data_IF_408411318026
#
_entry.id   IF_408411318026
#
_cell.length_a   1.000
_cell.length_b   1.000
_cell.length_c   1.000
_cell.angle_alpha   90.00
_cell.angle_beta   90.00
_cell.angle_gamma   90.00
#
_symmetry.space_group_name_H-M   'P 1'
#
loop_
_entity.id
_entity.type
_entity.pdbx_description
1 polymer ?
#
# COMPACT_ATOMS: atom_id res chain seq x y z
N UNK A 1 91.74 27.14 19.56
CA UNK A 1 90.56 27.56 18.67
C UNK A 1 89.22 26.56 17.79
N UNK A 2 88.26 27.10 19.55
CA UNK A 2 87.36 25.98 19.47
C UNK A 2 86.00 26.44 18.87
N UNK A 3 85.43 25.96 17.37
CA UNK A 3 84.36 27.00 17.23
C UNK A 3 83.14 26.33 17.52
N UNK A 4 81.83 26.88 18.09
CA UNK A 4 81.24 26.07 18.89
C UNK A 4 79.83 26.09 17.99
N UNK A 5 80.25 24.38 18.16
CA UNK A 5 78.66 24.12 17.25
C UNK A 5 77.20 24.51 17.97
N UNK A 6 76.06 25.07 16.73
CA UNK A 6 75.00 25.64 16.57
C UNK A 6 73.79 23.97 16.55
N UNK A 7 73.37 24.03 17.71
CA UNK A 7 72.13 23.20 17.83
C UNK A 7 71.43 23.37 16.39
N UNK A 8 70.60 22.46 15.66
CA UNK A 8 69.44 22.74 14.51
C UNK A 8 68.42 22.24 15.43
N UNK A 9 67.08 23.13 15.41
CA UNK A 9 66.18 22.66 15.90
C UNK A 9 65.31 22.05 15.08
N UNK A 10 64.49 20.74 14.93
CA UNK A 10 63.98 20.12 14.06
C UNK A 10 62.87 21.00 14.41
N UNK A 11 62.09 21.78 12.95
CA UNK A 11 60.67 21.45 12.82
C UNK A 11 59.70 20.45 12.75
N UNK A 12 59.23 20.21 13.85
CA UNK A 12 58.55 18.89 14.23
C UNK A 12 56.73 19.22 13.21
N UNK A 13 56.85 18.50 11.99
CA UNK A 13 55.56 18.46 11.19
C UNK A 13 54.55 18.02 11.85
N UNK A 14 53.84 18.94 12.41
CA UNK A 14 52.29 18.49 13.17
C UNK A 14 51.00 18.05 12.52
N UNK A 15 51.21 16.84 11.76
CA UNK A 15 50.03 15.96 10.34
C UNK A 15 48.68 16.43 10.69
N UNK A 16 48.21 17.46 10.00
CA UNK A 16 46.79 18.01 10.60
C UNK A 16 45.38 17.14 9.65
N UNK A 17 46.69 15.58 9.20
CA UNK A 17 45.74 14.80 8.44
C UNK A 17 44.57 13.91 9.70
N UNK A 18 44.62 13.74 10.86
CA UNK A 18 43.29 13.10 11.47
C UNK A 18 42.10 14.23 11.82
N UNK A 19 42.41 15.57 11.78
CA UNK A 19 41.49 17.01 11.65
C UNK A 19 40.73 16.77 10.90
N UNK A 20 41.21 16.58 9.40
CA UNK A 20 40.62 16.59 8.15
C UNK A 20 39.66 15.01 7.53
N UNK A 21 40.20 14.10 8.53
CA UNK A 21 39.61 12.95 8.08
C UNK A 21 38.17 13.02 9.01
N UNK A 22 38.33 13.37 10.47
CA UNK A 22 37.38 13.56 11.47
C UNK A 22 36.29 14.22 10.59
N UNK A 23 36.40 15.64 10.20
CA UNK A 23 35.03 16.63 9.66
C UNK A 23 35.25 15.84 8.66
N UNK A 24 35.20 15.42 7.73
CA UNK A 24 34.75 14.55 6.58
C UNK A 24 33.65 13.38 7.20
N UNK A 25 33.88 12.80 8.47
CA UNK A 25 33.21 11.43 8.92
C UNK A 25 32.02 12.51 9.33
N UNK A 26 32.27 13.21 10.19
CA UNK A 26 31.21 14.22 10.91
C UNK A 26 30.07 14.72 9.44
N UNK A 27 30.76 15.93 8.73
CA UNK A 27 30.06 15.57 7.58
C UNK A 27 29.20 15.09 6.87
N UNK A 28 29.80 13.66 6.33
CA UNK A 28 29.00 12.62 6.42
C UNK A 28 27.91 12.21 7.02
N UNK A 29 27.65 12.09 8.29
CA UNK A 29 26.64 11.53 9.06
C UNK A 29 25.98 12.66 9.03
N UNK A 30 26.39 14.17 9.04
CA UNK A 30 25.21 15.06 9.25
C UNK A 30 24.55 14.57 7.90
N UNK A 31 25.15 14.67 6.70
CA UNK A 31 24.54 14.23 5.07
C UNK A 31 23.56 13.66 5.50
N UNK A 32 24.47 11.80 5.58
CA UNK A 32 23.29 10.63 5.79
C UNK A 32 22.46 10.74 6.74
N UNK A 33 22.61 11.85 7.97
CA UNK A 33 21.19 12.12 8.73
C UNK A 33 20.30 13.18 8.39
N UNK A 34 20.65 14.38 7.72
CA UNK A 34 19.82 14.99 6.49
C UNK A 34 19.06 14.48 5.76
N UNK A 35 19.66 13.04 4.59
CA UNK A 35 19.31 11.99 3.91
C UNK A 35 18.24 11.48 4.46
N UNK A 36 18.32 10.73 5.51
CA UNK A 36 17.32 10.08 6.46
C UNK A 36 16.20 10.46 6.80
N UNK A 37 16.64 11.61 7.59
CA UNK A 37 15.59 13.19 7.82
C UNK A 37 14.66 13.53 6.62
N UNK A 38 14.77 13.48 5.57
CA UNK A 38 14.46 14.23 4.32
C UNK A 38 13.67 13.14 3.19
N UNK A 39 13.78 11.67 3.76
CA UNK A 39 13.41 10.25 3.04
C UNK A 39 12.00 10.64 3.46
N UNK A 40 11.19 10.60 2.26
CA UNK A 40 9.64 10.26 2.29
C UNK A 40 9.47 9.06 2.38
N UNK A 41 8.91 8.80 3.46
CA UNK A 41 8.36 7.23 4.54
C UNK A 41 7.16 7.08 3.92
N UNK A 42 6.78 7.55 2.49
CA UNK A 42 5.48 7.05 1.86
C UNK A 42 5.52 5.40 1.36
N UNK A 43 4.76 4.71 1.45
CA UNK A 43 5.14 3.78 1.08
C UNK A 43 4.85 3.41 -0.46
N UNK A 44 5.47 2.98 -1.56
CA UNK A 44 5.33 2.88 -3.04
C UNK A 44 3.89 2.46 -2.79
N UNK A 45 3.52 2.98 -4.26
CA UNK A 45 2.38 3.11 -5.18
C UNK A 45 1.89 1.44 -5.29
N UNK A 46 0.20 1.61 -5.26
CA UNK A 46 0.29 -0.02 -5.74
C UNK A 46 0.27 -0.34 -7.13
N UNK A 47 0.85 -1.50 -7.45
CA UNK A 47 1.44 -2.10 -9.10
C UNK A 47 1.08 -3.47 -8.58
N UNK A 48 0.40 -3.81 -9.52
CA UNK A 48 -0.07 -5.15 -9.72
C UNK A 48 1.38 -6.44 -9.48
N UNK A 49 2.19 -6.03 -10.78
CA UNK A 49 3.60 -7.22 -10.71
C UNK A 49 3.72 -7.36 -9.24
N UNK A 50 4.09 -5.80 -8.20
CA UNK A 50 4.81 -6.46 -6.96
C UNK A 50 3.73 -7.30 -5.94
N UNK A 51 2.00 -7.04 -6.35
CA UNK A 51 1.49 -7.90 -5.20
C UNK A 51 1.10 -9.24 -5.93
N UNK A 52 1.26 -9.31 -7.28
CA UNK A 52 1.34 -10.83 -7.48
C UNK A 52 2.67 -11.96 -7.02
N UNK A 53 3.68 -10.87 -6.62
CA UNK A 53 5.13 -11.65 -6.45
C UNK A 53 5.16 -11.72 -4.95
N UNK A 54 4.48 -10.85 -4.55
CA UNK A 54 3.74 -11.04 -2.66
C UNK A 54 3.17 -12.22 -2.16
N UNK A 55 1.82 -12.68 -3.28
CA UNK A 55 0.83 -13.47 -3.15
C UNK A 55 1.95 -14.64 -3.55
N UNK A 56 2.10 -15.14 -4.72
CA UNK A 56 3.49 -16.13 -4.83
C UNK A 56 4.01 -16.66 -3.85
N UNK A 57 5.18 -15.36 -3.12
CA UNK A 57 6.20 -15.93 -1.72
C UNK A 57 5.60 -16.39 -0.98
N UNK A 58 4.21 -15.88 -0.54
CA UNK A 58 3.38 -16.11 0.45
C UNK A 58 3.01 -17.60 0.71
N UNK A 59 2.80 -18.02 -0.65
CA UNK A 59 1.98 -19.66 -1.06
C UNK A 59 3.13 -20.60 -0.62
N UNK A 60 4.41 -20.31 -1.59
CA UNK A 60 5.44 -21.31 -0.96
C UNK A 60 6.00 -21.58 0.82
N UNK A 61 5.86 -20.44 1.22
CA UNK A 61 6.23 -20.04 2.74
C UNK A 61 5.16 -21.62 3.47
N UNK A 62 3.67 -21.18 2.98
CA UNK A 62 3.09 -22.24 3.77
C UNK A 62 3.43 -23.62 3.49
N UNK A 63 3.57 -24.46 1.90
CA UNK A 63 3.84 -25.70 2.10
C UNK A 63 5.35 -26.05 2.12
N UNK A 64 5.78 -25.25 3.12
CA UNK A 64 7.66 -26.17 3.51
C UNK A 64 7.05 -26.40 5.16
N UNK A 65 5.77 -26.28 5.68
CA UNK A 65 5.84 -27.21 6.91
C UNK A 65 5.31 -28.46 7.38
N UNK A 66 5.20 -29.45 6.70
CA UNK A 66 5.22 -30.75 7.29
C UNK A 66 5.47 -32.07 5.71
N UNK A 67 6.26 -32.60 6.78
CA UNK A 67 6.97 -33.69 5.87
C UNK A 67 6.92 -34.79 7.18
N UNK A 68 5.87 -35.81 6.99
CA UNK A 68 6.44 -36.74 8.18
C UNK A 68 4.83 -37.62 8.46
N UNK A 69 3.94 -38.46 7.68
CA UNK A 69 4.22 -39.84 8.81
C UNK A 69 2.68 -40.53 7.66
N UNK A 70 3.13 -41.38 7.21
CA UNK A 70 2.19 -42.56 6.64
C UNK A 70 1.51 -42.90 7.67
N UNK A 71 0.07 -43.22 7.41
CA UNK A 71 -0.82 -43.67 7.30
C UNK A 71 -2.38 -43.54 6.43
N UNK A 72 -2.50 -45.07 5.97
CA UNK A 72 -3.64 -45.78 5.08
C UNK A 72 -4.87 -45.25 5.75
N UNK A 73 -6.09 -44.80 5.73
CA UNK A 73 -7.08 -45.70 5.00
C UNK A 73 -8.51 -45.01 4.89
N UNK A 74 -9.11 -44.44 4.20
CA UNK A 74 -11.08 -44.67 4.17
C UNK A 74 -11.24 -43.28 4.00
N UNK A 75 -11.50 -43.12 2.69
CA UNK A 75 -12.62 -42.80 2.37
C UNK A 75 -13.75 -41.36 3.05
N UNK A 76 -13.46 -40.39 2.45
CA UNK A 76 -14.40 -39.16 2.43
C UNK A 76 -14.22 -38.48 1.73
N UNK A 77 -14.90 -38.40 -0.11
CA UNK A 77 -14.21 -38.07 -1.05
C UNK A 77 -15.47 -36.85 -0.86
N UNK A 78 -15.55 -35.39 -0.27
CA UNK A 78 -16.26 -34.42 -0.50
C UNK A 78 -15.27 -33.88 -2.13
N UNK A 79 -15.76 -34.27 -3.48
CA UNK A 79 -15.94 -34.18 -4.26
C UNK A 79 -15.74 -32.43 -4.09
N UNK A 80 -14.50 -31.78 -3.89
CA UNK A 80 -14.24 -30.32 -4.46
C UNK A 80 -14.39 -29.98 -5.69
N UNK A 81 -15.04 -29.89 -6.58
CA UNK A 81 -15.36 -29.64 -7.87
C UNK A 81 -14.61 -28.46 -7.90
N UNK A 82 -13.50 -28.70 -8.75
CA UNK A 82 -12.50 -27.74 -9.51
C UNK A 82 -13.42 -27.34 -10.44
N UNK A 83 -14.01 -25.60 -9.94
CA UNK A 83 -14.54 -25.29 -11.04
C UNK A 83 -13.75 -24.78 -12.29
N UNK A 84 -13.61 -25.52 -13.47
CA UNK A 84 -12.61 -24.84 -14.08
C UNK A 84 -13.48 -23.80 -14.75
N UNK A 85 -12.96 -22.61 -14.27
CA UNK A 85 -12.80 -20.79 -14.71
C UNK A 85 -13.36 -20.22 -13.67
N UNK A 86 -13.39 -18.96 -13.80
CA UNK A 86 -13.15 -17.52 -12.92
C UNK A 86 -14.68 -17.24 -12.79
N UNK A 87 -15.76 -18.53 -13.13
CA UNK A 87 -17.24 -18.02 -13.15
C UNK A 87 -17.61 -18.21 -11.29
N UNK A 88 -18.08 -17.48 -11.21
CA UNK A 88 -18.67 -18.06 -9.50
C UNK A 88 -18.67 -16.35 -8.60
N UNK A 89 -18.99 -16.35 -7.13
CA UNK A 89 -18.76 -15.37 -6.17
C UNK A 89 -17.17 -15.63 -5.88
N UNK A 90 -16.67 -14.10 -5.58
CA UNK A 90 -15.56 -13.85 -5.20
C UNK A 90 -15.36 -13.24 -4.06
N UNK A 91 -14.59 -13.20 -2.89
CA UNK A 91 -14.59 -12.37 -1.38
C UNK A 91 -13.51 -12.28 -1.46
N UNK A 92 -13.35 -10.89 -0.63
CA UNK A 92 -12.13 -10.32 0.01
C UNK A 92 -11.76 -11.17 1.08
N UNK A 93 -10.28 -11.98 0.52
CA UNK A 93 -9.77 -12.89 1.59
C UNK A 93 -8.64 -11.41 2.76
N UNK A 94 -8.92 -12.20 3.51
CA UNK A 94 -7.95 -10.92 4.80
C UNK A 94 -7.32 -11.86 6.02
N UNK A 95 -6.88 -12.90 5.10
CA UNK A 95 -6.36 -13.81 6.28
C UNK A 95 -4.66 -14.39 4.98
N UNK A 96 -4.78 -14.09 4.30
CA UNK A 96 -3.59 -14.17 3.23
C UNK A 96 -2.54 -12.41 3.09
N UNK A 97 -1.60 -13.00 3.38
CA UNK A 97 -0.71 -12.12 3.61
C UNK A 97 -0.90 -11.38 5.13
N UNK A 98 -0.08 -9.70 5.39
CA UNK A 98 -0.02 -9.54 6.43
C UNK A 98 -0.72 -7.68 6.18
N UNK A 99 -1.16 -7.30 6.82
CA UNK A 99 -1.39 -5.79 6.29
C UNK A 99 -0.75 -4.67 7.62
N UNK A 100 0.63 -4.14 7.33
CA UNK A 100 0.83 -3.01 8.11
C UNK A 100 1.45 -1.47 6.88
N UNK A 101 1.58 -0.98 7.59
CA UNK A 101 1.10 0.60 7.18
C UNK A 101 2.50 0.38 6.09
N UNK A 102 3.25 0.22 5.78
CA UNK A 102 4.26 0.03 5.35
C UNK A 102 4.58 -0.66 4.72
N UNK A 103 4.37 -2.20 4.46
CA UNK A 103 4.54 -3.42 3.46
C UNK A 103 3.48 -4.38 3.48
N UNK A 104 2.35 -3.91 3.06
CA UNK A 104 1.21 -4.54 3.00
C UNK A 104 0.84 -5.26 1.81
N UNK A 105 1.18 -6.66 2.23
CA UNK A 105 1.03 -7.56 1.67
C UNK A 105 -0.49 -8.40 1.22
N UNK A 106 -0.95 -8.36 1.83
CA UNK A 106 -2.63 -8.37 1.93
C UNK A 106 -3.58 -7.40 1.19
N UNK A 107 -4.67 -7.81 1.43
CA UNK A 107 -6.19 -6.88 1.15
C UNK A 107 -5.68 -5.34 1.90
N UNK A 108 -6.20 -4.07 1.07
CA UNK A 108 -6.09 -3.20 1.96
C UNK A 108 -6.51 -2.08 0.60
N UNK A 109 -7.24 -0.91 1.49
CA UNK A 109 -7.55 0.57 0.87
C UNK A 109 -6.88 1.86 1.26
N UNK A 110 -6.73 2.14 0.32
CA UNK A 110 -5.51 3.65 0.99
C UNK A 110 -6.05 5.11 0.09
N UNK A 111 -5.19 5.99 0.70
CA UNK A 111 -5.38 7.11 0.34
C UNK A 111 -3.83 7.99 0.21
N UNK A 112 -3.60 8.93 -1.10
CA UNK A 112 -2.27 9.01 -0.92
C UNK A 112 -2.58 11.17 -1.23
N UNK A 113 -1.90 12.12 -0.95
CA UNK A 113 -2.13 13.38 -0.82
C UNK A 113 -0.83 13.92 -0.90
N UNK A 114 -0.85 14.71 -1.88
CA UNK A 114 0.53 15.89 -1.81
C UNK A 114 0.44 16.79 -0.47
N UNK A 115 1.51 16.91 -0.07
CA UNK A 115 1.49 18.12 0.99
C UNK A 115 2.36 18.94 0.83
N UNK A 116 2.88 20.36 1.51
CA UNK A 116 3.75 20.80 1.73
C UNK A 116 4.32 21.38 3.05
N UNK A 117 5.24 20.68 3.76
CA UNK A 117 5.44 21.14 5.19
C UNK A 117 6.43 21.81 5.42
N UNK A 118 6.34 22.76 6.14
CA UNK A 118 7.24 24.00 7.00
C UNK A 118 8.53 23.68 6.82
N UNK A 119 10.09 23.71 6.61
CA UNK A 119 11.30 23.27 7.14
C UNK A 119 11.42 21.92 6.39
N UNK A 120 9.81 20.85 5.68
CA UNK A 120 10.74 19.85 4.77
C UNK A 120 10.42 19.97 3.91
N UNK A 121 9.54 20.61 2.44
CA UNK A 121 9.66 20.98 1.68
C UNK A 121 8.12 19.95 1.12
N UNK A 122 8.19 19.50 -0.58
CA UNK A 122 6.83 18.78 -0.29
C UNK A 122 7.40 17.21 -0.07
N UNK A 123 6.05 16.72 0.22
CA UNK A 123 5.59 14.97 1.02
C UNK A 123 4.67 14.50 0.51
N UNK A 124 4.13 13.16 0.75
CA UNK A 124 2.92 12.48 0.27
C UNK A 124 3.31 11.71 1.76
N UNK A 125 1.35 12.38 1.93
CA UNK A 125 0.44 12.08 3.46
C UNK A 125 -0.36 10.75 2.57
N UNK A 126 0.58 8.98 3.46
CA UNK A 126 -0.53 8.48 2.62
C UNK A 126 -1.47 7.61 3.89
N UNK A 127 -2.50 7.02 4.01
CA UNK A 127 -3.27 6.41 4.96
C UNK A 127 -3.77 5.46 4.19
N UNK A 128 -3.70 3.92 5.08
CA UNK A 128 -4.10 2.43 4.36
C UNK A 128 -4.84 1.86 5.58
N UNK A 129 -5.42 1.28 5.58
CA UNK A 129 -6.42 0.36 5.98
C UNK A 129 -6.53 -1.37 5.35
N UNK A 130 -6.42 -2.14 6.41
CA UNK A 130 -6.81 -3.41 5.80
C UNK A 130 -8.17 -4.15 6.00
N UNK A 131 -8.94 -3.44 6.76
CA UNK A 131 -10.16 -3.80 7.04
C UNK A 131 -11.23 -3.45 5.98
N UNK A 132 -11.32 -4.32 5.50
CA UNK A 132 -11.68 -4.59 3.56
C UNK A 132 -12.94 -5.54 3.27
N UNK A 133 -13.95 -5.71 3.19
CA UNK A 133 -14.67 -6.93 2.87
C UNK A 133 -15.92 -6.22 1.49
N UNK A 134 -16.85 -7.56 1.45
CA UNK A 134 -16.98 -7.27 0.07
C UNK A 134 -16.98 -8.05 -0.83
N UNK A 135 -16.81 -8.29 -2.19
CA UNK A 135 -16.59 -9.37 -3.64
C UNK A 135 -17.14 -8.51 -4.39
N UNK A 136 -17.02 -9.59 -5.46
CA UNK A 136 -17.45 -9.36 -6.90
C UNK A 136 -18.12 -10.36 -7.13
N UNK A 137 -19.25 -10.88 -8.42
CA UNK A 137 -19.71 -12.73 -9.25
C UNK A 137 -19.68 -12.31 -10.75
N UNK A 138 -18.98 -12.83 -10.70
CA UNK A 138 -18.48 -12.91 -12.26
C UNK A 138 -19.30 -14.48 -12.67
N UNK A 139 -20.26 -14.01 -14.23
CA UNK A 139 -20.83 -14.70 -15.10
C UNK A 139 -20.21 -15.22 -16.27
N UNK A 140 -19.76 -16.24 -16.53
CA UNK A 140 -18.68 -16.57 -18.10
C UNK A 140 -17.43 -15.87 -17.75
N UNK A 141 -17.36 -14.81 -18.18
CA UNK A 141 -16.31 -13.61 -18.55
C UNK A 141 -16.69 -12.55 -17.63
N UNK A 142 -17.59 -12.09 -17.69
CA UNK A 142 -18.26 -10.84 -17.23
C UNK A 142 -18.64 -10.41 -16.04
N UNK A 143 -17.57 -9.49 -15.35
CA UNK A 143 -17.88 -9.07 -13.95
C UNK A 143 -19.04 -8.36 -13.61
N UNK A 144 -20.62 -9.12 -13.01
CA UNK A 144 -22.04 -8.51 -12.81
C UNK A 144 -22.36 -7.99 -12.05
N UNK A 145 -21.94 -7.95 -10.67
CA UNK A 145 -21.78 -7.27 -9.37
C UNK A 145 -20.85 -7.21 -8.70
N UNK A 146 -20.44 -6.05 -7.83
CA UNK A 146 -19.56 -6.18 -7.20
C UNK A 146 -19.65 -5.26 -5.99
N UNK A 147 -19.66 -5.06 -4.86
CA UNK A 147 -19.66 -4.64 -3.55
C UNK A 147 -18.81 -4.82 -2.62
N UNK A 148 -18.21 -3.60 -2.20
CA UNK A 148 -17.05 -3.26 -1.04
C UNK A 148 -17.58 -2.45 -0.19
N UNK A 149 -16.97 -2.67 1.56
CA UNK A 149 -17.02 -1.65 2.29
C UNK A 149 -15.69 -1.97 3.18
N UNK A 150 -15.12 -0.41 3.35
CA UNK A 150 -14.31 -0.63 4.17
C UNK A 150 -14.63 0.57 5.77
N UNK A 151 -13.53 -0.07 6.71
CA UNK A 151 -13.89 0.37 7.72
C UNK A 151 -12.62 1.58 8.01
N UNK A 152 -13.37 2.79 8.04
CA UNK A 152 -12.53 4.11 7.85
C UNK A 152 -11.90 4.36 9.60
N UNK A 153 -12.31 4.05 10.68
CA UNK A 153 -11.87 3.65 12.08
C UNK A 153 -10.54 2.82 12.33
N UNK A 154 -9.91 2.48 11.00
CA UNK A 154 -8.76 1.34 11.51
C UNK A 154 -7.51 1.97 10.52
N UNK A 155 -8.07 2.59 9.58
CA UNK A 155 -7.07 4.12 8.92
C UNK A 155 -5.60 4.32 9.75
N UNK A 156 -4.64 3.88 9.35
CA UNK A 156 -3.29 4.00 10.10
C UNK A 156 -2.08 4.76 8.81
N UNK A 157 -1.56 5.89 9.24
CA UNK A 157 -0.75 6.59 8.61
C UNK A 157 0.66 6.13 9.60
N UNK A 158 1.56 6.83 8.89
CA UNK A 158 3.46 7.39 9.52
C UNK A 158 3.25 7.84 10.90
N UNK A 159 2.27 8.29 11.07
CA UNK A 159 1.99 9.36 11.73
C UNK A 159 0.58 9.17 12.98
N UNK A 160 0.85 8.61 14.15
CA UNK A 160 -0.28 8.80 15.40
C UNK A 160 -1.38 10.50 15.25
N UNK A 161 -0.59 11.41 15.16
CA UNK A 161 -1.45 12.87 15.17
C UNK A 161 -1.88 12.90 13.77
N UNK A 162 -1.36 12.26 12.92
CA UNK A 162 -2.34 12.29 11.62
C UNK A 162 -3.55 11.26 11.30
N UNK A 163 -3.13 10.04 12.28
CA UNK A 163 -4.54 9.25 12.11
C UNK A 163 -5.45 9.99 12.78
N UNK A 164 -5.18 10.69 13.65
CA UNK A 164 -6.36 11.48 14.74
C UNK A 164 -6.98 12.62 13.81
N UNK A 165 -6.49 13.07 12.94
CA UNK A 165 -6.81 14.23 11.72
C UNK A 165 -7.90 13.31 10.81
N UNK A 166 -6.95 12.58 9.86
CA UNK A 166 -7.97 11.68 9.17
C UNK A 166 -9.00 11.26 9.31
N UNK A 167 -9.29 10.63 10.76
CA UNK A 167 -10.53 10.01 11.69
C UNK A 167 -11.31 11.50 12.06
N UNK A 168 -10.89 12.69 12.26
CA UNK A 168 -12.03 14.03 12.33
C UNK A 168 -12.35 14.47 10.84
N UNK A 169 -11.76 14.26 10.08
CA UNK A 169 -11.96 14.96 8.51
C UNK A 169 -13.15 13.86 7.61
N UNK A 170 -12.87 12.90 8.52
CA UNK A 170 -13.85 11.68 7.47
C UNK A 170 -15.03 11.98 8.43
N UNK A 171 -14.77 12.26 9.96
CA UNK A 171 -16.08 12.05 10.81
C UNK A 171 -16.37 10.85 11.16
N UNK A 172 -15.86 10.21 11.06
CA UNK A 172 -15.82 8.47 11.49
C UNK A 172 -16.69 8.31 12.74
N UNK A 173 -16.73 8.84 13.82
CA UNK A 173 -17.37 8.25 14.85
C UNK A 173 -18.70 8.43 14.15
N UNK A 174 -19.45 9.03 13.05
CA UNK A 174 -20.48 9.04 12.23
C UNK A 174 -21.03 7.97 10.70
N UNK A 175 -20.06 7.92 10.30
CA UNK A 175 -19.30 7.50 9.28
C UNK A 175 -18.04 6.62 9.13
N UNK A 176 -18.29 5.87 9.62
CA UNK A 176 -17.50 4.78 10.67
C UNK A 176 -16.30 3.80 8.81
N UNK A 177 -18.13 3.75 8.16
CA UNK A 177 -17.30 3.21 6.91
C UNK A 177 -17.81 3.90 5.53
N UNK A 178 -16.60 3.59 4.44
CA UNK A 178 -16.81 3.65 2.91
C UNK A 178 -17.57 2.74 2.25
N UNK A 179 -18.14 2.83 1.03
CA UNK A 179 -19.44 1.83 0.26
C UNK A 179 -18.22 2.14 -0.98
N UNK A 180 -18.37 1.05 -1.85
CA UNK A 180 -18.20 1.11 -3.33
C UNK A 180 -19.22 0.10 -3.90
N UNK A 181 -19.77 0.36 -4.40
CA UNK A 181 -21.25 -0.03 -5.37
C UNK A 181 -20.56 -0.17 -7.10
N UNK A 182 -20.58 -1.42 -7.75
CA UNK A 182 -20.16 -1.30 -9.14
C UNK A 182 -21.67 -0.87 -9.56
N UNK A 183 -21.64 -0.09 -10.94
CA UNK A 183 -23.12 0.17 -11.31
C UNK A 183 -22.86 -0.25 -12.73
N UNK A 184 -22.07 -0.73 -13.39
CA UNK A 184 -21.78 -1.32 -14.79
C UNK A 184 -20.94 -2.79 -14.90
N UNK A 185 -21.29 -3.38 -15.79
CA UNK A 185 -20.47 -4.41 -16.04
C UNK A 185 -19.16 -4.22 -16.42
N UNK A 186 -18.06 -5.24 -16.20
CA UNK A 186 -16.67 -5.71 -16.77
C UNK A 186 -16.67 -6.51 -17.50
N UNK A 187 -16.12 -6.83 -18.47
CA UNK A 187 -15.75 -7.78 -19.35
C UNK A 187 -14.12 -7.89 -19.04
N UNK A 188 -13.84 -9.39 -18.58
CA UNK A 188 -12.54 -9.74 -18.32
C UNK A 188 -12.18 -10.25 -19.38
N UNK A 189 -12.67 -10.63 -20.47
CA UNK A 189 -11.78 -11.36 -21.65
C UNK A 189 -11.88 -13.00 -21.71
N UNK A 190 -11.49 -13.48 -22.79
CA UNK A 190 -11.37 -15.25 -22.45
C UNK A 190 -9.87 -15.68 -21.75
N UNK A 191 -9.28 -14.95 -21.81
CA UNK A 191 -7.63 -15.25 -20.98
C UNK A 191 -7.52 -15.02 -19.45
N UNK A 192 -8.85 -14.54 -18.90
CA UNK A 192 -8.92 -14.07 -17.80
C UNK A 192 -8.62 -15.57 -16.75
N UNK A 193 -9.19 -16.27 -17.41
CA UNK A 193 -8.94 -17.28 -16.55
C UNK A 193 -8.04 -18.62 -16.64
N UNK A 194 -6.91 -18.20 -17.75
CA UNK A 194 -5.77 -18.40 -17.66
C UNK A 194 -4.44 -17.64 -17.19
N UNK A 195 -5.39 -16.42 -16.74
CA UNK A 195 -3.95 -16.00 -15.35
C UNK A 195 -3.32 -14.94 -16.21
N UNK A 196 -4.44 -14.15 -17.60
CA UNK A 196 -3.32 -13.27 -18.31
C UNK A 196 -4.28 -11.99 -17.20
N UNK A 197 -3.19 -11.07 -17.55
CA UNK A 197 -3.58 -9.72 -17.10
C UNK A 197 -4.72 -9.27 -17.87
N UNK A 198 -5.58 -9.16 -17.16
CA UNK A 198 -7.08 -7.86 -17.28
C UNK A 198 -6.83 -6.39 -16.56
N UNK A 199 -7.09 -5.60 -17.68
CA UNK A 199 -6.64 -3.97 -17.80
C UNK A 199 -8.77 -3.53 -18.01
N UNK A 200 -9.06 -2.86 -16.91
CA UNK A 200 -10.65 -2.49 -17.60
C UNK A 200 -10.39 -1.01 -16.38
N UNK A 201 -11.79 -0.92 -16.45
CA UNK A 201 -12.24 0.38 -15.88
C UNK A 201 -13.40 0.08 -14.79
N UNK A 202 -13.39 0.28 -13.80
CA UNK A 202 -14.72 -0.11 -12.81
C UNK A 202 -15.31 1.20 -12.54
N UNK A 203 -16.62 0.92 -13.49
CA UNK A 203 -17.40 2.22 -12.79
C UNK A 203 -18.65 2.14 -11.65
N UNK A 204 -18.68 3.15 -10.67
CA UNK A 204 -19.29 2.64 -9.59
C UNK A 204 -19.66 3.50 -9.06
N UNK A 205 -20.45 3.75 -7.97
CA UNK A 205 -20.79 4.35 -6.61
C UNK A 205 -20.39 4.50 -5.49
N UNK A 206 -18.72 5.28 -5.32
CA UNK A 206 -18.18 5.69 -3.74
C UNK A 206 -18.70 6.38 -3.05
N UNK A 207 -19.29 5.80 -1.79
CA UNK A 207 -19.81 6.99 -0.77
C UNK A 207 -18.59 6.93 0.23
N UNK A 208 -18.69 8.31 0.78
CA UNK A 208 -17.34 8.83 1.55
C UNK A 208 -18.44 9.67 2.52
N UNK A 209 -18.25 9.95 3.97
CA UNK A 209 -18.84 10.28 4.86
C UNK A 209 -20.42 11.04 4.19
N UNK A 210 -20.97 9.73 4.30
CA UNK A 210 -22.04 10.11 3.90
C UNK A 210 -22.69 10.34 2.31
N UNK A 211 -21.76 10.83 1.78
CA UNK A 211 -21.93 11.62 0.18
C UNK A 211 -21.74 10.69 -0.67
N UNK A 212 -22.30 9.97 -1.86
CA UNK A 212 -22.28 9.32 -2.67
C UNK A 212 -21.49 10.13 -3.97
N UNK A 213 -20.93 9.87 -4.91
CA UNK A 213 -20.55 10.07 -6.20
C UNK A 213 -20.44 9.02 -7.06
N UNK A 214 -20.59 8.77 -8.64
CA UNK A 214 -19.92 8.01 -9.24
C UNK A 214 -18.56 8.30 -9.70
N UNK A 215 -17.80 7.41 -9.74
CA UNK A 215 -16.52 7.31 -10.12
C UNK A 215 -15.96 6.28 -11.07
N UNK A 216 -14.87 6.92 -11.88
CA UNK A 216 -14.08 5.59 -12.82
C UNK A 216 -12.95 5.35 -11.78
N UNK A 217 -12.71 3.77 -11.95
CA UNK A 217 -11.45 3.83 -11.28
C UNK A 217 -10.49 2.89 -12.03
N UNK A 218 -9.66 2.85 -12.77
CA UNK A 218 -8.52 2.12 -13.19
C UNK A 218 -8.09 1.46 -13.09
N UNK A 219 -8.75 -0.27 -13.14
CA UNK A 219 -8.17 -1.64 -12.69
C UNK A 219 -7.36 -2.73 -13.58
N UNK A 220 -6.57 -3.18 -12.70
CA UNK A 220 -5.20 -4.46 -13.49
C UNK A 220 -5.63 -5.37 -11.71
N UNK A 221 -6.22 -6.57 -13.12
CA UNK A 221 -6.35 -7.71 -12.09
C UNK A 221 -5.29 -9.01 -12.92
N UNK A 222 -5.50 -10.40 -11.84
CA UNK A 222 -4.49 -11.16 -12.43
C UNK A 222 -4.86 -12.63 -11.77
N UNK A 223 -5.90 -13.35 -12.01
CA UNK A 223 -5.83 -14.71 -11.03
C UNK A 223 -4.74 -15.74 -10.87
N UNK A 224 -4.09 -15.84 -9.80
CA UNK A 224 -2.95 -16.50 -9.76
C UNK A 224 -3.11 -17.46 -7.83
N UNK A 225 -2.51 -18.79 -8.62
CA UNK A 225 -2.63 -19.79 -8.03
C UNK A 225 -4.22 -20.02 -7.43
N UNK A 226 -5.34 -19.04 -7.86
CA UNK A 226 -6.89 -19.76 -7.23
C UNK A 226 -7.54 -18.15 -6.21
N UNK A 227 -6.70 -17.20 -6.64
CA UNK A 227 -6.56 -15.82 -6.03
C UNK A 227 -6.68 -14.60 -6.52
N UNK A 228 -7.46 -14.27 -6.94
CA UNK A 228 -7.74 -12.78 -8.11
C UNK A 228 -6.60 -11.52 -7.30
N UNK A 229 -5.86 -11.40 -8.03
CA UNK A 229 -5.04 -10.05 -7.56
C UNK A 229 -5.69 -8.87 -8.01
N UNK A 230 -6.27 -7.89 -7.27
CA UNK A 230 -6.91 -6.89 -8.26
C UNK A 230 -5.87 -5.58 -7.22
N UNK A 231 -5.67 -4.60 -7.82
CA UNK A 231 -5.50 -3.17 -8.01
C UNK A 231 -5.95 -2.26 -8.57
N UNK A 232 -5.84 -1.58 -8.46
CA UNK A 232 -6.39 0.31 -8.97
C UNK A 232 -6.31 1.15 -8.06
N UNK A 233 -6.58 2.40 -8.86
CA UNK A 233 -6.34 3.81 -8.36
C UNK A 233 -6.90 4.60 -8.77
N UNK A 234 -7.20 5.87 -8.28
CA UNK A 234 -8.28 7.29 -9.13
C UNK A 234 -8.02 8.49 -8.30
N UNK A 235 -7.86 9.30 -9.14
CA UNK A 235 -8.19 10.47 -8.24
C UNK A 235 -9.64 11.10 -7.55
N UNK A 236 -9.19 11.49 -6.78
CA UNK A 236 -10.59 12.06 -6.21
C UNK A 236 -10.69 13.51 -5.77
N UNK A 237 -11.67 14.53 -5.92
CA UNK A 237 -11.55 15.35 -5.01
C UNK A 237 -12.55 15.70 -3.65
N UNK A 238 -12.06 15.71 -2.53
CA UNK A 238 -12.02 15.68 -1.31
C UNK A 238 -13.48 16.57 -0.78
N UNK A 239 -13.64 17.72 -1.42
CA UNK A 239 -14.77 18.34 -1.25
C UNK A 239 -15.83 18.23 -1.82
N UNK A 240 -15.65 16.65 -3.03
CA UNK A 240 -17.11 16.37 -3.75
C UNK A 240 -17.83 15.50 -2.76
N UNK A 241 -17.12 15.28 -1.54
CA UNK A 241 -17.67 14.07 -0.58
C UNK A 241 -17.55 14.91 0.72
N UNK A 242 -17.78 15.93 0.60
CA UNK A 242 -17.49 16.96 1.83
C UNK A 242 -16.54 16.88 3.27
N UNK A 243 -15.44 16.44 2.32
CA UNK A 243 -14.05 16.01 3.67
C UNK A 243 -13.22 17.31 3.22
N UNK A 244 -13.13 18.14 4.56
CA UNK A 244 -12.14 19.54 4.41
C UNK A 244 -10.93 18.79 4.86
N UNK A 245 -9.89 19.19 4.23
CA UNK A 245 -8.72 18.66 4.07
C UNK A 245 -7.70 19.38 5.30
N UNK A 246 -7.56 18.39 6.50
CA UNK A 246 -7.15 18.93 7.78
C UNK A 246 -6.18 20.23 7.58
N UNK A 247 -6.01 21.50 8.53
CA UNK A 247 -4.67 21.87 8.24
C UNK A 247 -3.47 21.27 9.71
N UNK A 248 -2.57 22.07 9.84
CA UNK A 248 -1.68 21.96 10.84
C UNK A 248 -0.73 23.11 10.54
N UNK A 249 -0.03 23.78 11.73
CA UNK A 249 1.11 24.71 11.62
C UNK A 249 1.94 24.68 11.19
N UNK A 250 2.71 23.33 10.57
CA UNK A 250 3.71 22.91 9.75
C UNK A 250 3.31 22.67 8.43
N UNK A 251 1.84 22.65 8.61
CA UNK A 251 1.24 21.74 6.74
C UNK A 251 1.11 23.48 6.29
N UNK A 252 2.03 23.93 4.93
CA UNK A 252 1.81 24.95 4.31
C UNK A 252 0.98 24.88 3.57
N UNK A 253 1.04 23.78 2.71
CA UNK A 253 -0.67 23.44 1.82
C UNK A 253 -0.88 22.13 1.59
N UNK A 254 -1.74 21.88 1.29
CA UNK A 254 -1.74 20.25 1.36
C UNK A 254 -2.89 20.34 -0.17
N UNK A 255 -2.88 19.28 -0.48
CA UNK A 255 -3.48 19.13 -2.55
C UNK A 255 -5.00 19.15 -2.20
N UNK A 256 -5.92 19.86 -3.07
CA UNK A 256 -7.32 19.01 -2.91
C UNK A 256 -8.10 18.11 -3.56
N UNK A 257 -7.16 17.21 -4.45
CA UNK A 257 -7.01 16.06 -4.28
C UNK A 257 -6.56 14.76 -4.13
N UNK A 258 -6.78 13.70 -4.16
CA UNK A 258 -6.03 12.82 -3.70
C UNK A 258 -6.39 11.58 -4.53
N UNK A 259 -5.30 10.44 -4.26
CA UNK A 259 -5.39 9.21 -5.24
C UNK A 259 -6.06 8.45 -3.92
N UNK A 260 -7.43 7.83 -4.21
CA UNK A 260 -7.55 6.66 -3.66
C UNK A 260 -6.93 5.57 -4.64
N UNK A 261 -6.07 4.86 -3.22
CA UNK A 261 -5.66 3.27 -4.16
C UNK A 261 -6.23 1.67 -3.22
N UNK A 262 -6.24 0.74 -4.08
CA UNK A 262 -6.56 -0.49 -3.70
C UNK A 262 -5.90 -1.39 -3.97
N UNK A 263 -5.66 -2.80 -3.12
CA UNK A 263 -4.96 -3.99 -3.25
C UNK A 263 -5.82 -4.66 -2.56
N UNK A 264 -6.73 -5.80 -3.68
CA UNK A 264 -7.09 -6.93 -3.21
C UNK A 264 -7.45 -7.96 -3.38
N UNK A 265 -6.94 -8.93 -2.08
CA UNK A 265 -6.77 -10.57 -2.69
C UNK A 265 -8.19 -11.01 -2.97
N UNK A 266 -9.11 -12.14 -4.06
CA UNK A 266 -9.94 -12.22 -4.16
C UNK A 266 -10.12 -13.67 -3.94
N UNK A 267 -10.77 -14.51 -2.88
CA UNK A 267 -10.55 -16.11 -2.66
C UNK A 267 -12.43 -16.35 -3.12
N UNK A 268 -12.54 -17.39 -3.63
CA UNK A 268 -13.72 -18.23 -4.07
C UNK A 268 -14.42 -18.48 -2.37
N UNK A 269 -15.98 -17.67 -3.03
CA UNK A 269 -16.45 -17.50 -1.70
C UNK A 269 -17.44 -19.42 -1.22
#
# INVERSE_FOLDING_TARGET
>A
MTDPEVPQTEKSSRSKAPLIVGGLVVVAIVVAGVFWLLRDDAPDEVNLDDAVAQVSTTTEAADTGDTGDTGSDDGSSTTGVAADGIEGEWTVDTETGEFDYESATGSFVGFRIDEELAGVGATEAVGRTGDVSGGITIEGTTVTAGSFEVDLTTITTNESRRDDRVQSALATDQFPTATFELTGPIELGAGAADGETVTATAVGDLTIKGTTQSIEMPIEAKLVEGTVVLVGSTEITFADFGVEVPSAPIVLSVADVGTLELQLLLVRG
#
